data_IF_870484457982
#
_entry.id   IF_870484457982
#
_cell.length_a   1.000
_cell.length_b   1.000
_cell.length_c   1.000
_cell.angle_alpha   90.00
_cell.angle_beta   90.00
_cell.angle_gamma   90.00
#
_symmetry.space_group_name_H-M   'P 1'
#
loop_
_entity.id
_entity.type
_entity.pdbx_description
1 polymer ?
#
# COMPACT_ATOMS: atom_id res chain seq x y z
N UNK A 1 1.34 -11.75 -4.05
CA UNK A 1 2.13 -12.06 -3.74
C UNK A 1 2.44 -13.12 -4.59
N UNK A 2 1.81 -14.55 -3.70
CA UNK A 2 1.78 -16.16 -4.19
C UNK A 2 1.56 -15.97 -6.32
N UNK A 3 0.34 -15.13 -6.45
CA UNK A 3 0.03 -15.16 -7.77
C UNK A 3 1.18 -14.66 -8.87
N UNK A 4 1.93 -13.38 -7.90
CA UNK A 4 2.75 -12.71 -9.07
C UNK A 4 3.49 -13.51 -9.24
N UNK A 5 4.22 -14.43 -8.23
CA UNK A 5 5.46 -15.10 -7.54
C UNK A 5 5.42 -16.37 -8.94
N UNK A 6 4.28 -16.48 -9.08
CA UNK A 6 3.79 -17.42 -10.69
C UNK A 6 4.07 -17.40 -11.50
N UNK A 7 3.56 -16.29 -11.56
CA UNK A 7 3.29 -15.57 -13.37
C UNK A 7 4.48 -15.04 -13.58
N UNK A 8 5.08 -14.41 -12.73
CA UNK A 8 6.81 -14.15 -12.52
C UNK A 8 7.80 -15.66 -12.96
N UNK A 9 7.27 -16.85 -12.34
CA UNK A 9 8.11 -18.10 -12.47
C UNK A 9 8.06 -18.74 -14.39
N UNK A 10 6.65 -18.13 -14.43
CA UNK A 10 6.01 -18.56 -16.02
C UNK A 10 6.87 -17.92 -16.65
N UNK A 11 7.56 -17.02 -16.68
CA UNK A 11 8.48 -15.87 -17.47
C UNK A 11 9.64 -16.24 -17.58
N UNK A 12 10.34 -17.22 -16.31
CA UNK A 12 11.76 -17.46 -16.87
C UNK A 12 12.27 -17.15 -15.14
N UNK A 13 13.74 -17.57 -15.26
CA UNK A 13 14.26 -17.70 -14.20
C UNK A 13 15.10 -16.04 -13.92
N UNK A 14 14.82 -15.55 -14.71
CA UNK A 14 15.85 -13.76 -14.34
C UNK A 14 14.50 -13.19 -13.99
N UNK A 15 13.03 -13.77 -14.27
CA UNK A 15 11.95 -12.60 -14.48
C UNK A 15 11.52 -13.02 -12.60
N UNK A 16 11.74 -14.13 -12.45
CA UNK A 16 11.12 -14.67 -10.62
C UNK A 16 12.02 -13.75 -10.02
N UNK A 17 13.62 -14.04 -10.12
CA UNK A 17 14.97 -13.34 -9.41
C UNK A 17 14.50 -11.50 -8.89
N UNK A 18 14.26 -10.60 -10.28
CA UNK A 18 13.92 -9.16 -10.33
C UNK A 18 12.46 -9.07 -9.64
N UNK A 19 11.53 -9.75 -9.73
CA UNK A 19 10.52 -10.11 -9.21
C UNK A 19 11.13 -10.72 -6.77
N UNK A 20 12.05 -11.64 -6.86
CA UNK A 20 11.78 -11.36 -5.75
C UNK A 20 13.00 -10.32 -4.84
N UNK A 21 13.73 -9.94 -5.45
CA UNK A 21 14.27 -8.32 -5.10
C UNK A 21 13.58 -7.11 -4.77
N UNK A 22 12.49 -7.12 -5.59
CA UNK A 22 11.34 -5.78 -5.80
C UNK A 22 10.57 -6.11 -4.42
N UNK A 23 9.92 -7.34 -4.87
CA UNK A 23 9.17 -7.98 -3.04
C UNK A 23 9.66 -7.92 -2.05
N UNK A 24 11.19 -8.02 -1.52
CA UNK A 24 11.97 -7.78 -0.43
C UNK A 24 12.13 -6.53 0.16
N UNK A 25 12.59 -5.57 -1.46
CA UNK A 25 12.10 -3.81 -0.80
C UNK A 25 10.96 -3.64 -0.72
N UNK A 26 9.81 -3.57 -1.12
CA UNK A 26 8.80 -3.61 -1.29
C UNK A 26 8.15 -3.90 0.23
N UNK A 27 8.72 -5.29 0.78
CA UNK A 27 8.50 -5.64 2.32
C UNK A 27 8.97 -5.32 3.38
N UNK A 28 9.73 -4.41 2.92
CA UNK A 28 10.97 -3.88 4.09
C UNK A 28 10.26 -3.03 4.62
N UNK A 29 10.26 -1.88 3.38
CA UNK A 29 9.64 -0.47 3.34
C UNK A 29 7.76 -0.59 3.82
N UNK A 30 7.28 -1.50 3.38
CA UNK A 30 5.97 -1.72 4.27
C UNK A 30 5.84 -2.19 5.50
N UNK A 31 6.95 -2.86 6.30
CA UNK A 31 7.34 -3.36 7.74
C UNK A 31 7.57 -1.89 8.51
N UNK A 32 8.33 -1.18 8.22
CA UNK A 32 7.95 0.23 8.52
C UNK A 32 6.98 0.68 8.79
N UNK A 33 6.46 1.05 7.76
CA UNK A 33 4.80 1.83 7.77
C UNK A 33 3.72 1.17 8.87
N UNK A 34 4.15 -0.15 8.72
CA UNK A 34 3.21 -1.44 9.58
C UNK A 34 3.15 -0.50 11.01
N UNK A 35 4.34 -0.08 11.61
CA UNK A 35 4.20 0.28 12.94
C UNK A 35 3.43 1.59 13.24
N UNK A 36 3.19 2.37 12.08
CA UNK A 36 2.17 3.56 12.53
C UNK A 36 0.56 3.32 11.71
N UNK A 37 0.71 1.83 11.28
CA UNK A 37 -1.00 1.40 11.48
C UNK A 37 -1.33 1.00 12.58
N UNK A 38 -0.50 0.04 13.41
CA UNK A 38 -0.70 -0.31 14.49
C UNK A 38 -1.48 0.56 15.69
N UNK A 39 -0.29 2.04 15.54
CA UNK A 39 -0.38 3.44 16.60
C UNK A 39 -1.78 3.70 16.05
N UNK A 40 -2.26 3.60 14.47
CA UNK A 40 -3.35 4.30 14.08
C UNK A 40 -4.72 2.82 14.80
N UNK A 41 -4.48 1.93 14.55
CA UNK A 41 -5.62 0.80 15.84
C UNK A 41 -5.85 1.09 16.67
N UNK A 42 -4.62 1.54 17.50
CA UNK A 42 -4.84 1.32 18.99
C UNK A 42 -5.46 2.45 19.85
N UNK A 43 -4.59 3.49 19.09
CA UNK A 43 -5.18 4.75 20.03
C UNK A 43 -6.20 5.79 18.76
N UNK A 44 -6.72 5.42 17.75
CA UNK A 44 -7.80 5.23 16.66
C UNK A 44 -9.18 4.50 17.74
N UNK A 45 -8.94 2.93 17.96
CA UNK A 45 -9.68 2.55 18.93
C UNK A 45 -9.84 2.66 20.42
N UNK A 46 -8.82 3.61 20.90
CA UNK A 46 -9.15 4.22 22.39
C UNK A 46 -10.10 5.66 22.05
N UNK A 47 -9.99 6.29 21.52
CA UNK A 47 -10.11 7.79 20.92
C UNK A 47 -11.88 7.54 20.22
N UNK A 48 -11.75 6.69 19.73
CA UNK A 48 -13.42 5.99 19.60
C UNK A 48 -14.22 5.51 20.14
N UNK A 49 -13.99 4.82 21.25
CA UNK A 49 -14.46 4.60 22.68
C UNK A 49 -14.74 6.07 23.43
N UNK A 50 -13.30 7.03 23.51
CA UNK A 50 -14.11 8.14 23.99
C UNK A 50 -14.78 8.89 23.67
N UNK A 51 -15.25 8.45 22.55
CA UNK A 51 -16.10 10.04 21.80
C UNK A 51 -15.56 11.11 21.28
N UNK A 52 -13.94 11.07 21.19
CA UNK A 52 -13.21 12.37 20.86
C UNK A 52 -13.01 12.31 19.68
N UNK A 53 -14.04 12.92 18.68
CA UNK A 53 -13.43 13.28 17.28
C UNK A 53 -12.75 14.27 16.74
N UNK A 54 -11.85 15.23 17.79
CA UNK A 54 -11.43 16.14 17.55
C UNK A 54 -9.95 15.62 17.39
N UNK A 55 -9.53 14.84 19.02
CA UNK A 55 -8.41 14.09 18.80
C UNK A 55 -8.26 13.05 17.66
N UNK A 56 -8.71 12.58 17.02
CA UNK A 56 -9.07 11.06 15.89
C UNK A 56 -8.94 11.98 14.74
N UNK A 57 -9.48 12.88 14.82
CA UNK A 57 -9.19 13.76 13.26
C UNK A 57 -7.39 13.89 13.03
N UNK A 58 -7.20 14.52 14.76
CA UNK A 58 -5.64 15.09 14.88
C UNK A 58 -5.14 13.71 14.31
N UNK A 59 -5.72 12.60 15.04
CA UNK A 59 -4.37 11.31 15.26
C UNK A 59 -3.95 11.22 13.39
N UNK A 60 -5.36 11.01 12.52
CA UNK A 60 -5.44 10.65 11.24
C UNK A 60 -4.41 11.44 10.51
N UNK A 61 -4.72 12.98 10.83
CA UNK A 61 -3.76 13.93 9.91
C UNK A 61 -2.25 13.99 10.52
N UNK A 62 -1.94 13.75 11.34
CA UNK A 62 -0.43 13.66 11.69
C UNK A 62 -0.06 11.98 10.92
N UNK A 63 -0.62 11.01 11.44
CA UNK A 63 -0.22 9.22 10.73
C UNK A 63 -0.40 9.82 9.39
N UNK A 64 -1.12 10.16 8.78
CA UNK A 64 -1.17 10.02 7.61
C UNK A 64 0.38 11.33 6.80
N UNK A 65 0.21 12.50 7.72
CA UNK A 65 1.76 13.18 7.18
C UNK A 65 3.14 12.41 7.45
N UNK A 66 3.01 11.90 8.40
CA UNK A 66 4.27 11.08 9.08
C UNK A 66 4.68 9.74 8.26
N UNK A 67 3.28 8.97 7.54
CA UNK A 67 3.19 7.91 7.13
C UNK A 67 3.89 8.46 5.33
N UNK A 68 3.31 9.67 4.73
CA UNK A 68 3.90 9.83 3.46
C UNK A 68 5.31 10.73 3.45
N UNK A 69 5.38 11.25 4.73
CA UNK A 69 7.06 11.70 5.10
C UNK A 69 7.48 10.45 4.55
N UNK A 70 7.70 9.19 5.25
CA UNK A 70 8.14 8.24 5.46
C UNK A 70 8.13 7.42 3.95
N UNK A 71 7.23 7.46 3.46
CA UNK A 71 7.29 6.81 2.43
C UNK A 71 7.93 7.54 1.26
N UNK A 72 7.81 8.61 1.08
CA UNK A 72 9.01 9.58 -0.21
C UNK A 72 10.16 9.41 0.17
N UNK A 73 10.67 9.13 1.39
CA UNK A 73 12.01 8.98 2.21
C UNK A 73 12.07 7.83 1.88
N UNK A 74 11.74 6.44 1.70
CA UNK A 74 11.63 5.49 1.65
C UNK A 74 12.05 5.48 0.17
N UNK A 75 11.19 5.92 -0.73
CA UNK A 75 11.24 5.77 -2.36
C UNK A 75 12.67 6.52 -2.56
N UNK A 76 13.02 7.73 -2.60
CA UNK A 76 14.55 8.67 -2.33
C UNK A 76 15.37 7.62 -1.90
N UNK A 77 15.26 7.02 -0.59
CA UNK A 77 16.30 6.18 0.09
C UNK A 77 16.73 4.56 -1.15
N UNK A 78 15.67 4.07 -1.78
CA UNK A 78 15.72 2.84 -2.34
C UNK A 78 16.40 3.76 -4.19
N UNK A 79 15.77 4.93 -4.55
CA UNK A 79 16.40 5.58 -5.77
C UNK A 79 17.43 6.00 -4.90
N UNK A 80 18.41 6.50 -4.16
CA UNK A 80 19.53 6.87 -4.36
C UNK A 80 20.95 5.52 -4.58
N UNK A 81 20.19 4.21 -3.42
CA UNK A 81 20.81 3.37 -3.43
C UNK A 81 20.37 2.24 -4.32
N UNK A 82 19.55 2.36 -5.41
CA UNK A 82 19.23 1.58 -6.04
C UNK A 82 20.57 0.42 -7.50
N UNK A 83 21.46 1.17 -7.02
CA UNK A 83 23.46 0.87 -8.10
C UNK A 83 23.55 -0.38 -6.59
N UNK A 84 23.61 -0.33 -5.83
CA UNK A 84 24.35 -0.88 -4.66
C UNK A 84 23.32 -1.84 -3.96
N UNK A 85 22.26 -1.62 -4.04
CA UNK A 85 20.57 -2.57 -3.85
C UNK A 85 21.10 -3.77 -5.06
N UNK A 86 20.85 -3.49 -6.29
CA UNK A 86 20.91 -4.05 -7.61
C UNK A 86 22.06 -5.43 -7.03
N UNK A 87 23.23 -4.58 -6.98
CA UNK A 87 24.52 -5.27 -7.03
C UNK A 87 24.51 -5.99 -5.96
N UNK A 88 23.84 -5.75 -4.42
CA UNK A 88 24.02 -6.77 -3.87
C UNK A 88 23.24 -8.00 -3.69
N UNK A 89 22.19 -8.07 -4.50
CA UNK A 89 21.01 -8.80 -4.70
C UNK A 89 21.45 -9.74 -5.98
N UNK A 90 21.97 -9.65 -7.18
CA UNK A 90 22.38 -10.43 -8.46
C UNK A 90 23.38 -9.58 -8.95
N UNK A 91 24.26 -10.48 -9.58
CA UNK A 91 25.47 -10.48 -10.94
C UNK A 91 24.23 -10.51 -12.42
N UNK A 92 23.43 -11.37 -12.16
CA UNK A 92 23.11 -11.81 -13.79
C UNK A 92 22.55 -10.42 -14.19
N UNK A 93 22.98 -10.37 -15.34
CA UNK A 93 22.43 -9.34 -16.63
C UNK A 93 21.28 -8.95 -16.88
N UNK A 94 20.41 -10.47 -17.45
CA UNK A 94 19.25 -10.38 -17.25
C UNK A 94 18.08 -10.20 -16.69
N UNK A 95 18.38 -10.12 -15.29
CA UNK A 95 17.81 -9.92 -13.97
C UNK A 95 17.85 -8.61 -13.65
N UNK A 96 19.16 -8.15 -13.62
CA UNK A 96 19.87 -6.56 -14.09
C UNK A 96 19.10 -5.57 -15.12
N UNK A 97 18.75 -6.25 -16.21
CA UNK A 97 18.07 -5.31 -17.19
C UNK A 97 16.27 -5.33 -16.97
N UNK A 98 15.85 -6.65 -16.32
CA UNK A 98 14.33 -6.29 -15.95
C UNK A 98 14.22 -5.87 -14.64
N UNK A 99 15.15 -5.39 -13.89
CA UNK A 99 14.98 -4.68 -12.73
C UNK A 99 14.76 -3.36 -13.02
N UNK A 100 15.31 -2.60 -13.91
CA UNK A 100 15.42 -1.00 -14.94
C UNK A 100 14.40 -0.59 -14.23
N UNK A 101 13.40 -1.04 -15.34
CA UNK A 101 11.72 -0.55 -15.54
C UNK A 101 11.15 -0.56 -14.54
N UNK A 102 11.15 -1.49 -13.58
CA UNK A 102 11.04 -1.62 -11.75
C UNK A 102 11.35 -0.40 -11.00
N UNK A 103 12.39 0.27 -11.10
CA UNK A 103 12.80 0.92 -10.34
C UNK A 103 12.10 2.27 -9.87
N UNK A 104 11.67 2.84 -11.20
CA UNK A 104 10.97 4.06 -10.89
C UNK A 104 9.81 4.04 -10.24
N UNK A 105 9.29 3.05 -10.53
CA UNK A 105 7.87 2.36 -10.62
C UNK A 105 7.87 1.82 -8.79
N UNK A 106 8.73 1.59 -8.53
CA UNK A 106 8.61 0.71 -7.02
C UNK A 106 8.92 2.46 -6.34
N UNK A 107 9.74 2.90 -6.64
CA UNK A 107 10.07 4.46 -5.96
C UNK A 107 8.68 5.25 -5.73
N UNK A 108 8.30 5.57 -6.88
CA UNK A 108 7.12 6.47 -7.08
C UNK A 108 6.06 5.78 -6.37
N UNK A 109 5.54 4.09 -6.15
CA UNK A 109 4.97 3.57 -5.00
C UNK A 109 4.98 3.74 -3.68
N UNK A 110 5.54 4.37 -2.98
CA UNK A 110 6.49 4.20 -2.21
C UNK A 110 5.28 4.91 -1.26
N UNK A 111 5.09 6.17 -1.09
CA UNK A 111 4.08 7.38 -0.99
C UNK A 111 2.54 6.39 -0.71
N UNK A 112 2.36 6.37 -2.14
CA UNK A 112 1.05 5.39 -2.01
C UNK A 112 0.72 4.51 -0.96
N UNK A 113 1.90 3.48 -1.00
CA UNK A 113 2.16 2.29 -0.11
C UNK A 113 2.01 2.36 0.96
N UNK A 114 2.69 3.70 1.70
CA UNK A 114 3.01 4.12 3.00
C UNK A 114 1.35 4.82 3.51
N UNK A 115 0.60 5.35 2.64
CA UNK A 115 -0.68 5.60 2.98
C UNK A 115 -1.94 5.01 3.34
N UNK A 116 -1.61 3.45 2.64
CA UNK A 116 -2.70 2.97 2.63
C UNK A 116 -2.39 1.58 3.64
N UNK A 117 -1.29 1.63 3.98
CA UNK A 117 -0.93 0.88 5.22
C UNK A 117 -1.86 1.47 6.54
N UNK A 118 -1.38 3.01 7.26
CA UNK A 118 -1.91 3.71 7.93
C UNK A 118 -3.55 3.59 7.95
N UNK A 119 -3.91 3.73 6.81
CA UNK A 119 -5.11 4.10 6.55
C UNK A 119 -6.17 2.68 6.70
N UNK A 120 -5.77 1.25 6.47
CA UNK A 120 -6.26 -0.04 7.23
C UNK A 120 -5.75 -0.08 8.11
N UNK A 121 -4.97 0.85 9.26
CA UNK A 121 -5.00 0.29 11.00
C UNK A 121 -5.54 1.61 11.27
N UNK A 122 -6.17 2.74 10.66
CA UNK A 122 -7.50 3.47 11.00
C UNK A 122 -9.04 2.91 10.73
N UNK A 123 -8.65 1.95 9.43
CA UNK A 123 -10.14 1.03 8.86
C UNK A 123 -10.75 0.41 10.19
N UNK A 124 -9.78 0.14 10.99
CA UNK A 124 -9.38 -1.66 11.75
C UNK A 124 -9.37 -0.96 13.33
N UNK A 125 -9.25 0.43 13.27
CA UNK A 125 -9.61 0.89 14.49
C UNK A 125 -11.02 1.37 14.70
N UNK A 126 -11.67 1.76 13.57
CA UNK A 126 -13.57 2.00 13.33
C UNK A 126 -13.83 0.58 13.06
N UNK A 127 -13.52 -0.40 13.72
CA UNK A 127 -13.87 -2.28 13.22
C UNK A 127 -15.03 -2.18 11.88
N UNK A 128 -14.10 -1.08 10.96
CA UNK A 128 -15.27 -1.39 9.82
C UNK A 128 -14.64 -2.86 8.59
N UNK A 129 -14.66 -4.01 9.30
CA UNK A 129 -14.09 -5.49 8.50
C UNK A 129 -15.05 -5.72 7.22
N UNK A 130 -16.12 -5.43 7.61
CA UNK A 130 -17.05 -5.47 6.38
C UNK A 130 -16.90 -5.23 4.95
N UNK A 131 -16.69 -3.71 5.40
CA UNK A 131 -16.01 -3.07 4.20
C UNK A 131 -14.55 -3.06 3.81
N UNK A 132 -13.53 -3.23 4.36
CA UNK A 132 -12.23 -3.18 4.36
C UNK A 132 -12.04 -4.99 3.12
N UNK A 133 -13.43 -5.46 3.86
CA UNK A 133 -13.03 -7.12 3.13
C UNK A 133 -13.80 -6.85 1.61
N UNK A 134 -15.21 -6.14 1.47
CA UNK A 134 -15.97 -6.10 0.27
C UNK A 134 -15.12 -5.60 -0.70
N UNK A 135 -14.27 -3.95 -0.20
CA UNK A 135 -13.57 -3.35 -0.86
C UNK A 135 -12.15 -4.00 -1.63
N UNK A 136 -11.34 -4.21 -0.67
CA UNK A 136 -10.37 -5.97 -1.20
C UNK A 136 -11.15 -7.23 -2.23
N UNK A 137 -11.97 -7.25 -2.08
CA UNK A 137 -12.79 -8.39 -3.08
C UNK A 137 -13.41 -7.72 -4.30
N UNK A 138 -13.55 -6.50 -4.21
CA UNK A 138 -13.86 -5.85 -5.59
C UNK A 138 -12.48 -5.42 -6.19
N UNK A 139 -11.49 -5.33 -5.32
CA UNK A 139 -10.19 -4.61 -5.79
C UNK A 139 -9.46 -6.16 -6.81
N UNK A 140 -9.27 -7.50 -5.79
CA UNK A 140 -8.93 -8.56 -6.47
C UNK A 140 -9.75 -8.81 -7.43
N UNK A 141 -10.95 -8.94 -7.43
CA UNK A 141 -11.98 -9.41 -8.53
C UNK A 141 -11.60 -8.25 -10.10
N UNK A 142 -12.17 -7.08 -9.97
CA UNK A 142 -12.47 -6.07 -10.96
C UNK A 142 -11.02 -5.34 -11.24
N UNK A 143 -10.19 -5.45 -10.60
CA UNK A 143 -9.04 -4.66 -10.84
C UNK A 143 -7.42 -5.13 -10.93
N UNK A 144 -6.99 -5.96 -9.92
CA UNK A 144 -6.04 -7.00 -10.38
C UNK A 144 -6.24 -8.13 -10.75
N UNK A 145 -6.95 -8.54 -10.77
CA UNK A 145 -7.20 -10.30 -11.33
C UNK A 145 -7.32 -9.63 -13.08
N UNK A 146 -8.14 -8.92 -13.58
CA UNK A 146 -7.92 -8.82 -15.21
C UNK A 146 -6.49 -8.03 -15.35
N UNK A 147 -5.83 -6.90 -14.68
CA UNK A 147 -4.73 -6.74 -15.28
C UNK A 147 -4.01 -7.51 -15.05
N UNK A 148 -3.55 -8.79 -14.44
CA UNK A 148 -2.62 -9.52 -14.04
C UNK A 148 -3.46 -10.60 -15.25
N UNK A 149 -4.13 -11.14 -15.77
CA UNK A 149 -4.51 -11.66 -16.57
C UNK A 149 -3.91 -11.33 -18.17
N UNK A 150 -4.24 -9.85 -18.35
CA UNK A 150 -3.73 -9.49 -19.53
C UNK A 150 -1.83 -8.97 -19.64
N UNK A 151 -1.49 -8.77 -18.29
CA UNK A 151 -0.06 -8.91 -17.88
C UNK A 151 0.50 -10.39 -18.30
N UNK A 152 -0.19 -11.58 -17.74
CA UNK A 152 0.08 -12.95 -18.12
C UNK A 152 -0.15 -13.47 -19.57
N UNK A 153 -0.96 -13.27 -20.47
CA UNK A 153 -1.51 -13.40 -21.05
C UNK A 153 -1.48 -12.71 -23.07
N UNK A 154 -1.17 -11.50 -22.84
CA UNK A 154 -0.76 -10.36 -23.75
C UNK A 154 0.13 -9.82 -23.43
N UNK A 155 0.73 -8.91 -22.55
CA UNK A 155 2.10 -8.15 -22.66
C UNK A 155 3.50 -9.17 -21.92
N UNK A 156 3.15 -10.55 -21.31
CA UNK A 156 4.58 -10.88 -21.11
C UNK A 156 5.40 -10.42 -20.60
N UNK A 157 5.28 -9.30 -19.40
CA UNK A 157 6.22 -8.70 -19.12
C UNK A 157 5.95 -8.86 -17.17
N UNK A 158 7.79 -8.44 -16.68
CA UNK A 158 6.97 -8.29 -15.63
C UNK A 158 6.33 -6.75 -14.90
N UNK A 159 7.15 -5.47 -15.96
CA UNK A 159 6.56 -4.57 -15.64
C UNK A 159 5.05 -4.70 -15.24
N UNK A 160 4.59 -5.30 -16.05
CA UNK A 160 2.97 -5.44 -16.13
C UNK A 160 2.05 -6.18 -14.81
N UNK A 161 3.26 -7.12 -14.40
CA UNK A 161 2.51 -7.58 -12.98
C UNK A 161 2.62 -6.46 -11.90
N UNK A 162 3.99 -6.05 -12.02
CA UNK A 162 3.65 -4.59 -11.14
C UNK A 162 2.89 -3.46 -11.08
N UNK A 163 2.46 -3.13 -12.20
CA UNK A 163 1.68 -2.19 -12.65
C UNK A 163 0.23 -3.12 -12.31
N UNK A 164 -0.40 -4.32 -11.93
CA UNK A 164 -1.46 -4.59 -11.80
C UNK A 164 -1.34 -4.45 -10.12
N UNK A 165 -0.39 -4.89 -9.20
CA UNK A 165 -0.39 -4.70 -8.05
C UNK A 165 -0.30 -3.24 -7.64
N UNK A 166 0.48 -2.36 -8.36
CA UNK A 166 0.05 -0.79 -8.29
C UNK A 166 -1.29 -0.56 -8.35
N UNK A 167 -1.69 -0.69 -9.59
CA UNK A 167 -3.48 -0.43 -9.71
C UNK A 167 -4.36 -0.70 -8.47
N UNK A 168 -3.94 -2.02 -7.76
CA UNK A 168 -4.45 -2.71 -6.82
C UNK A 168 -4.34 -1.29 -5.69
N UNK A 169 -3.04 -1.32 -5.30
CA UNK A 169 -2.70 -0.68 -3.87
C UNK A 169 -3.54 0.55 -4.45
N UNK A 170 -3.18 1.34 -5.43
CA UNK A 170 -4.07 2.55 -6.15
C UNK A 170 -5.86 2.71 -5.44
N UNK A 171 -6.36 1.23 -6.31
CA UNK A 171 -7.74 1.04 -5.52
C UNK A 171 -8.28 1.00 -3.99
N UNK A 172 -6.88 0.29 -3.40
CA UNK A 172 -6.92 0.38 -2.15
C UNK A 172 -6.94 1.71 -1.50
N UNK A 173 -5.91 2.75 -1.62
CA UNK A 173 -5.87 3.91 -1.04
C UNK A 173 -6.56 4.78 -1.37
N UNK A 174 -7.83 4.65 -2.46
CA UNK A 174 -9.27 5.23 -2.80
C UNK A 174 -10.23 5.09 -2.11
N UNK A 175 -9.95 3.75 -1.81
CA UNK A 175 -11.52 2.95 -1.00
C UNK A 175 -11.11 3.21 0.14
N UNK A 176 -9.98 3.68 0.89
CA UNK A 176 -9.57 3.56 2.49
C UNK A 176 -9.45 5.19 2.80
N UNK A 177 -9.37 6.23 1.96
CA UNK A 177 -9.46 7.76 2.07
C UNK A 177 -10.41 7.71 1.96
N UNK A 178 -11.59 6.79 0.49
CA UNK A 178 -13.10 7.57 1.01
C UNK A 178 -14.40 6.90 2.16
N UNK A 179 -13.86 6.11 2.73
CA UNK A 179 -13.96 5.66 3.56
C UNK A 179 -13.69 6.33 4.78
N UNK A 180 -12.49 6.69 5.24
CA UNK A 180 -12.23 7.58 6.56
C UNK A 180 -12.83 8.99 6.64
N UNK A 181 -12.73 9.61 5.11
CA UNK A 181 -13.26 11.00 4.98
C UNK A 181 -14.80 10.91 5.32
N UNK A 182 -15.35 9.93 4.50
CA UNK A 182 -16.88 9.99 5.03
C UNK A 182 -17.23 9.71 6.74
N UNK A 183 -16.43 8.67 6.96
CA UNK A 183 -16.45 8.58 8.68
C UNK A 183 -16.57 9.71 9.58
N UNK A 184 -15.11 10.48 9.29
CA UNK A 184 -15.00 11.79 10.26
C UNK A 184 -16.28 12.51 10.01
N UNK A 185 -17.28 12.87 8.72
CA UNK A 185 -17.74 13.71 8.67
C UNK A 185 -19.85 13.12 9.37
N UNK A 186 -19.48 12.40 9.35
CA UNK A 186 -20.31 11.72 10.61
C UNK A 186 -20.42 11.81 11.81
N UNK A 187 -18.84 11.68 12.49
CA UNK A 187 -18.44 11.97 14.06
C UNK A 187 -18.58 13.16 14.42
N UNK A 188 -18.38 14.03 13.50
CA UNK A 188 -18.21 15.75 13.83
C UNK A 188 -19.86 16.02 13.73
N UNK A 189 -20.73 15.34 12.79
CA UNK A 189 -22.19 15.82 13.34
C UNK A 189 -23.13 14.91 14.48
N UNK A 190 -22.13 14.01 15.07
CA UNK A 190 -23.05 13.40 15.88
C UNK A 190 -22.76 14.22 16.83
N UNK A 191 -21.10 14.68 17.33
CA UNK A 191 -20.81 15.53 18.34
C UNK A 191 -21.29 17.20 18.24
N UNK A 192 -21.70 16.94 17.37
CA UNK A 192 -22.16 18.67 17.22
C UNK A 192 -24.11 18.53 17.62
N UNK A 193 -24.32 17.01 17.61
CA UNK A 193 -25.50 17.32 17.86
C UNK A 193 -25.87 17.16 19.67
N UNK A 194 -24.72 16.39 19.99
CA UNK A 194 -24.56 16.00 21.57
C UNK A 194 -24.23 17.27 22.21
N UNK A 195 -23.87 18.08 21.19
CA UNK A 195 -23.96 19.89 22.12
C UNK A 195 -24.59 20.70 22.00
N UNK A 196 -25.68 20.71 21.75
CA UNK A 196 -26.82 21.42 21.38
C UNK A 196 -28.02 20.65 22.67
N UNK A 197 -27.75 19.42 22.84
CA UNK A 197 -28.55 19.06 23.77
C UNK A 197 -28.23 19.12 25.42
#
# INVERSE_FOLDING_TARGET
VFSMSIAAAAQGAASLAAHAVVMQLWMVTSYVVDGFADVGTMLGGRLLGERNAVLFDRLVSRLSALSLACGVAAGAAIWLSRTALAAAFTEDAETLELLRPLWPLLCLLQPCNAIVFVYDGILYATQSFGYVRNALALGVCCVYAPLLLVAVYVQHDLLSLWLAKAALNAWRAATSLAKVHIFGSHLQAAAATSAMV
#
